data_IF_068360634631
#
_entry.id   IF_068360634631
#
_cell.length_a   1.000
_cell.length_b   1.000
_cell.length_c   1.000
_cell.angle_alpha   90.00
_cell.angle_beta   90.00
_cell.angle_gamma   90.00
#
_symmetry.space_group_name_H-M   'P 1'
#
loop_
_entity.id
_entity.type
_entity.pdbx_description
1 polymer ?
#
# COMPACT_ATOMS: atom_id res chain seq x y z
N UNK A 1 -10.05 10.45 9.30
CA UNK A 1 -8.72 10.85 8.91
C UNK A 1 -9.20 10.84 7.24
N UNK A 2 -8.16 11.98 6.00
CA UNK A 2 -8.48 11.50 4.86
C UNK A 2 -7.03 10.46 3.95
N UNK A 3 -7.39 9.50 3.63
CA UNK A 3 -6.15 8.72 2.77
C UNK A 3 -5.97 9.69 1.36
N UNK A 4 -5.09 9.65 0.94
CA UNK A 4 -4.18 10.62 -0.01
C UNK A 4 -3.93 9.71 -1.14
N UNK A 5 -3.02 8.77 -0.38
CA UNK A 5 -2.51 7.44 -1.58
C UNK A 5 -2.22 5.85 -0.56
N UNK A 6 -3.29 4.85 -1.25
CA UNK A 6 -3.21 3.66 -0.80
C UNK A 6 -1.77 3.11 -1.31
N UNK A 7 -0.63 2.50 -1.08
CA UNK A 7 0.23 1.76 -1.96
C UNK A 7 0.50 0.92 -1.82
N UNK A 8 0.72 -0.02 -2.41
CA UNK A 8 1.52 -1.28 -2.31
C UNK A 8 2.65 -1.27 -2.80
N UNK A 9 4.02 -1.99 -1.56
CA UNK A 9 5.20 -1.59 -2.06
C UNK A 9 5.84 -2.28 -0.81
N UNK A 10 6.63 -3.80 -1.32
CA UNK A 10 6.92 -4.94 -0.04
C UNK A 10 8.01 -4.02 0.70
N UNK A 11 8.74 -3.02 -0.05
CA UNK A 11 9.79 -2.09 0.59
C UNK A 11 9.37 -0.81 1.48
N UNK A 12 7.90 -1.11 2.14
CA UNK A 12 7.48 0.10 2.37
C UNK A 12 8.19 1.09 2.21
N UNK A 13 8.86 1.55 3.29
CA UNK A 13 9.52 2.84 3.07
C UNK A 13 10.78 2.64 2.82
N UNK A 14 11.22 3.08 1.80
CA UNK A 14 12.54 3.18 1.07
C UNK A 14 13.12 3.97 -0.34
N UNK A 15 14.05 4.56 -0.28
CA UNK A 15 14.99 5.96 -1.17
C UNK A 15 13.86 6.68 -1.86
N UNK A 16 13.75 7.86 -2.53
CA UNK A 16 13.00 8.64 -2.45
C UNK A 16 11.77 8.63 -3.32
N UNK A 17 11.67 7.20 -3.19
CA UNK A 17 10.34 7.34 -3.74
C UNK A 17 8.84 8.02 -3.20
N UNK A 18 8.89 7.40 -1.93
CA UNK A 18 7.94 8.02 -1.13
C UNK A 18 7.71 9.37 -0.98
N UNK A 19 9.15 10.32 -0.91
CA UNK A 19 9.33 11.26 -0.84
C UNK A 19 8.22 12.55 -1.87
N UNK A 20 8.98 12.05 -3.14
CA UNK A 20 8.48 12.33 -4.25
C UNK A 20 6.35 11.97 -4.15
N UNK A 21 5.94 10.77 -4.06
CA UNK A 21 4.82 10.78 -3.75
C UNK A 21 4.16 11.72 -2.38
N UNK A 22 4.86 12.35 -1.45
CA UNK A 22 4.21 12.97 -0.54
C UNK A 22 4.37 14.68 -0.94
N UNK A 23 5.29 14.79 -2.08
CA UNK A 23 4.87 15.89 -2.59
C UNK A 23 4.20 16.35 -3.55
N UNK A 24 3.70 15.24 -4.24
CA UNK A 24 2.59 15.50 -4.95
C UNK A 24 0.93 15.02 -4.37
N UNK A 25 1.16 14.59 -3.54
CA UNK A 25 -0.50 13.83 -2.89
C UNK A 25 0.04 14.34 -1.20
N UNK A 26 0.13 15.64 -0.49
CA UNK A 26 0.97 16.03 0.87
C UNK A 26 0.11 15.15 2.00
N UNK A 27 0.76 14.35 1.99
CA UNK A 27 0.56 13.96 3.51
C UNK A 27 1.53 14.28 4.63
N UNK A 28 0.23 14.18 5.81
CA UNK A 28 1.26 14.76 7.08
C UNK A 28 1.85 13.50 8.27
N UNK A 29 1.56 12.06 7.55
CA UNK A 29 1.71 10.67 8.27
C UNK A 29 1.58 9.84 7.11
N UNK A 30 2.57 8.66 7.34
CA UNK A 30 2.90 7.49 6.79
C UNK A 30 2.65 6.73 7.59
N UNK A 31 1.76 5.89 7.37
CA UNK A 31 1.27 4.29 7.97
C UNK A 31 1.91 3.12 7.37
N UNK A 32 2.17 2.48 7.59
CA UNK A 32 2.27 1.19 7.25
C UNK A 32 1.69 0.04 7.70
N UNK A 33 1.08 -0.39 7.11
CA UNK A 33 -0.38 -1.24 7.66
C UNK A 33 0.40 -2.61 7.31
N UNK A 34 1.03 -3.50 8.27
CA UNK A 34 1.29 -4.72 8.23
C UNK A 34 1.07 -5.34 9.22
N UNK A 35 0.48 -6.88 9.68
CA UNK A 35 0.44 -7.81 10.55
C UNK A 35 2.17 -8.14 11.15
N UNK A 36 2.82 -8.49 10.10
CA UNK A 36 4.09 -8.96 10.27
C UNK A 36 4.77 -8.06 11.08
N UNK A 37 4.90 -6.61 10.57
CA UNK A 37 5.71 -5.41 10.51
C UNK A 37 5.34 -5.13 11.96
N UNK A 38 3.71 -5.22 12.76
CA UNK A 38 3.37 -4.53 13.52
C UNK A 38 3.71 -5.38 14.82
N UNK A 39 4.26 -6.71 14.53
CA UNK A 39 4.63 -7.65 15.79
C UNK A 39 6.23 -8.17 15.69
N UNK A 40 6.82 -7.40 14.94
CA UNK A 40 8.45 -7.51 15.05
C UNK A 40 8.70 -6.39 15.41
N UNK A 41 9.07 -6.18 16.11
CA UNK A 41 10.01 -4.62 17.13
C UNK A 41 11.35 -4.31 16.46
N UNK A 42 11.95 -5.15 15.94
CA UNK A 42 13.18 -5.06 15.67
C UNK A 42 12.88 -4.54 13.71
N UNK A 43 12.06 -4.93 13.36
CA UNK A 43 11.50 -4.73 11.82
C UNK A 43 10.81 -3.49 12.08
N UNK A 44 10.09 -3.27 12.68
CA UNK A 44 9.08 -1.87 12.85
C UNK A 44 10.15 -0.82 13.36
N UNK A 45 11.12 -1.05 14.16
CA UNK A 45 12.54 -0.04 14.48
C UNK A 45 12.90 0.32 12.72
N UNK A 46 13.07 -0.71 12.48
CA UNK A 46 14.19 -0.53 11.47
C UNK A 46 13.29 0.14 9.64
N UNK A 47 11.88 -0.19 9.67
CA UNK A 47 11.05 0.47 8.88
C UNK A 47 11.15 2.29 8.90
N UNK A 48 10.45 2.58 10.57
CA UNK A 48 10.77 3.93 11.23
C UNK A 48 11.62 5.02 10.90
N UNK A 49 12.74 4.08 10.88
CA UNK A 49 14.51 4.68 11.05
C UNK A 49 14.63 5.41 9.75
N UNK A 50 14.08 4.95 8.57
CA UNK A 50 14.25 5.31 7.73
C UNK A 50 13.04 6.28 6.79
N UNK A 51 12.28 6.86 7.47
CA UNK A 51 10.98 7.49 7.46
C UNK A 51 11.39 8.74 7.29
N UNK A 52 10.77 10.10 6.20
CA UNK A 52 11.50 10.88 5.75
C UNK A 52 11.21 11.47 7.35
N UNK A 53 12.35 13.04 7.65
CA UNK A 53 12.47 13.62 8.97
C UNK A 53 11.15 14.72 9.74
N UNK A 54 10.41 15.59 8.56
CA UNK A 54 9.54 15.93 8.32
C UNK A 54 7.75 15.57 8.57
N UNK A 55 7.90 14.05 8.54
CA UNK A 55 6.67 13.78 8.38
C UNK A 55 6.77 12.65 9.16
N UNK A 56 5.88 12.28 10.21
CA UNK A 56 5.15 11.19 11.17
C UNK A 56 5.12 9.92 10.56
N UNK A 57 5.74 8.96 11.47
CA UNK A 57 5.61 7.19 10.15
C UNK A 57 5.12 6.72 11.37
N UNK A 58 4.08 5.54 11.51
CA UNK A 58 3.68 4.44 12.28
C UNK A 58 3.52 3.42 11.56
N UNK A 59 3.85 1.80 11.83
CA UNK A 59 3.56 0.96 11.88
C UNK A 59 2.33 -0.02 12.46
N UNK A 60 1.05 -0.18 12.08
CA UNK A 60 -0.07 -0.50 12.67
C UNK A 60 -0.42 -2.27 11.93
N UNK A 61 -1.09 -2.80 12.77
CA UNK A 61 -2.12 -3.51 12.36
C UNK A 61 -3.06 -3.39 10.91
N UNK A 62 -4.07 -3.69 10.35
CA UNK A 62 -5.12 -3.75 9.62
C UNK A 62 -6.06 -3.73 10.53
N UNK A 63 -6.23 -4.38 11.75
CA UNK A 63 -7.49 -4.29 12.44
C UNK A 63 -7.38 -2.96 13.56
N UNK A 64 -5.86 -2.16 13.91
CA UNK A 64 -5.81 -1.20 14.04
C UNK A 64 -5.69 -0.19 13.85
N UNK A 65 -5.76 0.05 12.30
CA UNK A 65 -5.83 0.81 11.24
C UNK A 65 -7.28 1.43 10.95
N UNK A 66 -8.00 0.50 11.21
CA UNK A 66 -9.41 0.60 11.20
C UNK A 66 -10.21 1.49 12.27
N UNK A 67 -9.48 1.37 13.59
CA UNK A 67 -10.02 2.18 14.61
C UNK A 67 -9.70 3.33 14.82
N UNK A 68 -8.29 3.11 14.46
CA UNK A 68 -7.15 4.49 13.97
C UNK A 68 -8.24 5.52 13.12
N UNK A 69 -8.77 4.98 12.06
CA UNK A 69 -9.07 5.69 10.85
C UNK A 69 -10.44 6.15 11.57
N UNK A 70 -11.48 5.59 12.42
CA UNK A 70 -12.53 5.97 12.82
C UNK A 70 -12.60 6.59 13.88
N UNK A 71 -11.37 7.09 14.58
CA UNK A 71 -11.02 7.84 15.86
C UNK A 71 -11.10 9.68 15.28
N UNK A 72 -12.10 10.26 15.92
CA UNK A 72 -12.16 11.07 15.75
C UNK A 72 -11.29 11.95 15.63
N UNK A 73 -10.13 12.26 16.49
CA UNK A 73 -9.10 12.76 16.55
C UNK A 73 -8.04 13.06 15.34
N UNK A 74 -8.21 12.03 14.06
CA UNK A 74 -7.46 12.04 13.15
C UNK A 74 -8.31 12.47 12.24
N UNK A 75 -9.47 12.71 12.22
CA UNK A 75 -10.34 13.48 11.28
C UNK A 75 -9.52 14.57 10.08
N UNK A 76 -8.76 15.82 10.66
CA UNK A 76 -8.21 16.69 10.14
C UNK A 76 -6.76 16.25 9.52
N UNK A 77 -6.61 14.66 9.78
CA UNK A 77 -5.06 14.03 9.38
C UNK A 77 -5.35 13.73 7.91
N UNK A 78 -4.58 14.20 6.86
CA UNK A 78 -3.74 13.17 5.57
C UNK A 78 -3.26 12.10 5.54
N UNK A 79 -3.51 11.11 5.79
CA UNK A 79 -2.64 10.04 5.47
C UNK A 79 -2.08 9.35 4.31
N UNK A 80 -0.88 8.83 4.12
CA UNK A 80 -0.45 7.87 3.06
C UNK A 80 -0.24 6.65 3.71
N UNK A 81 -0.97 5.30 3.23
CA UNK A 81 -0.88 4.36 3.60
C UNK A 81 -0.39 3.63 2.62
N UNK A 82 0.58 2.85 3.27
CA UNK A 82 1.44 1.63 2.65
C UNK A 82 1.13 0.43 3.13
N UNK A 83 1.33 -0.56 2.26
CA UNK A 83 0.68 -2.30 2.59
C UNK A 83 1.99 -3.14 1.58
N UNK A 84 2.34 -4.04 2.43
CA UNK A 84 3.51 -4.82 1.72
C UNK A 84 2.71 -6.01 1.04
N UNK A 85 1.14 -6.25 1.06
CA UNK A 85 0.54 -6.99 0.03
C UNK A 85 -1.02 -6.74 0.10
N UNK A 86 -1.53 -7.65 -1.25
CA UNK A 86 -2.91 -6.57 -1.86
C UNK A 86 -4.25 -7.10 -0.80
N UNK A 87 -3.53 -8.47 -0.14
CA UNK A 87 -4.53 -8.91 0.99
C UNK A 87 -4.98 -8.16 2.28
N UNK A 88 -4.04 -7.70 2.67
CA UNK A 88 -3.56 -6.25 4.00
C UNK A 88 -5.03 -5.08 3.37
N UNK A 89 -4.71 -4.72 2.05
CA UNK A 89 -5.89 -3.85 1.71
C UNK A 89 -7.65 -4.38 1.79
N UNK A 90 -7.66 -5.64 0.76
CA UNK A 90 -8.64 -6.44 1.30
C UNK A 90 -9.41 -6.47 2.67
N UNK A 91 -8.25 -6.22 3.67
CA UNK A 91 -8.92 -6.71 5.15
C UNK A 91 -9.60 -5.38 5.52
N UNK A 92 -8.34 -4.18 5.37
CA UNK A 92 -8.71 -3.15 5.47
C UNK A 92 -10.19 -2.49 5.07
N UNK A 93 -10.51 -2.52 3.87
CA UNK A 93 -11.65 -2.64 3.25
C UNK A 93 -12.78 -3.28 3.91
N UNK A 94 -12.60 -4.70 4.31
CA UNK A 94 -13.51 -5.16 4.99
C UNK A 94 -13.81 -4.64 6.20
N UNK A 95 -12.88 -4.50 7.34
CA UNK A 95 -12.99 -3.34 8.23
C UNK A 95 -13.55 -2.15 7.82
N UNK A 96 -14.03 -1.69 6.99
CA UNK A 96 -15.09 -0.43 6.66
C UNK A 96 -14.07 0.66 6.43
N UNK A 97 -13.04 0.94 5.93
CA UNK A 97 -11.56 1.67 5.61
C UNK A 97 -12.36 1.64 4.17
N UNK A 98 -12.78 3.11 3.94
CA UNK A 98 -13.17 3.41 2.12
C UNK A 98 -12.27 3.41 1.73
N UNK A 99 -11.58 2.57 0.94
CA UNK A 99 -10.45 2.24 -0.22
C UNK A 99 -10.68 2.45 -1.27
N UNK A 100 -11.10 2.98 -2.10
CA UNK A 100 -11.59 3.09 -3.55
C UNK A 100 -10.06 3.53 -4.87
N UNK A 101 -9.35 3.76 -4.75
CA UNK A 101 -7.76 3.51 -5.43
C UNK A 101 -6.31 3.04 -4.57
N UNK A 102 -5.95 2.12 -5.56
CA UNK A 102 -4.75 1.26 -5.17
C UNK A 102 -3.52 1.52 -6.29
N UNK A 103 -2.87 1.99 -5.39
CA UNK A 103 -1.20 1.81 -6.40
C UNK A 103 -0.80 0.41 -6.07
N UNK A 104 -0.01 0.32 -7.18
CA UNK A 104 0.91 -0.88 -7.13
C UNK A 104 2.20 0.00 -7.56
N UNK A 105 3.05 -0.08 -6.42
CA UNK A 105 4.49 0.24 -6.81
C UNK A 105 5.72 -0.59 -6.95
N UNK A 106 5.73 -1.56 -5.75
CA UNK A 106 6.63 -2.69 -6.24
C UNK A 106 6.01 -4.53 -5.62
N UNK A 107 6.35 -4.79 -6.26
CA UNK A 107 6.20 -6.66 -5.21
C UNK A 107 7.42 -6.96 -5.66
N UNK A 108 8.04 -7.22 -4.70
CA UNK A 108 9.89 -8.09 -5.12
C UNK A 108 9.08 -9.51 -6.12
N UNK A 109 10.24 -10.03 -6.71
CA UNK A 109 10.13 -11.25 -6.94
C UNK A 109 11.01 -11.71 -5.99
N UNK A 110 10.36 -13.24 -5.84
CA UNK A 110 10.59 -14.74 -4.84
C UNK A 110 10.69 -16.30 -5.61
N UNK A 111 10.98 -17.27 -4.87
CA UNK A 111 10.77 -17.85 -5.70
C UNK A 111 9.68 -18.65 -5.73
N UNK A 112 8.86 -18.90 -6.94
CA UNK A 112 7.31 -19.51 -6.78
C UNK A 112 6.67 -18.19 -7.26
N UNK A 113 6.62 -17.03 -7.22
CA UNK A 113 6.07 -16.27 -8.06
C UNK A 113 6.01 -15.65 -9.38
N UNK A 114 4.44 -15.69 -9.79
CA UNK A 114 4.53 -14.94 -10.95
C UNK A 114 4.99 -13.62 -11.38
N UNK A 115 6.16 -13.68 -12.33
CA UNK A 115 6.56 -12.15 -13.05
C UNK A 115 5.38 -11.59 -13.50
N UNK A 116 5.06 -10.51 -13.59
CA UNK A 116 3.86 -9.53 -13.99
C UNK A 116 4.69 -8.44 -14.87
N UNK A 117 5.06 -7.65 -14.73
CA UNK A 117 5.92 -6.79 -14.84
C UNK A 117 7.33 -6.53 -14.29
N UNK A 118 8.64 -5.51 -14.62
CA UNK A 118 9.72 -5.29 -14.01
C UNK A 118 9.51 -4.77 -12.19
N UNK A 119 8.46 -4.42 -12.25
CA UNK A 119 8.60 -4.03 -10.70
C UNK A 119 7.49 -4.72 -9.97
N UNK A 120 6.95 -5.42 -10.35
CA UNK A 120 5.72 -6.29 -9.93
C UNK A 120 5.61 -8.05 -9.86
N UNK A 121 5.77 -8.77 -9.54
CA UNK A 121 5.81 -9.89 -9.35
C UNK A 121 4.89 -10.58 -8.24
N UNK A 122 3.83 -11.78 -8.61
CA UNK A 122 2.85 -12.25 -7.72
C UNK A 122 2.57 -13.59 -7.27
N UNK A 123 1.80 -13.90 -6.29
CA UNK A 123 1.56 -15.54 -5.60
C UNK A 123 0.02 -15.23 -6.27
N UNK A 124 -0.21 -16.83 -6.08
CA UNK A 124 -1.71 -17.06 -6.59
C UNK A 124 -2.79 -16.43 -5.27
N UNK A 125 -2.44 -16.01 -4.40
CA UNK A 125 -3.35 -15.52 -3.02
C UNK A 125 -3.37 -14.04 -3.50
N UNK A 126 -1.68 -13.14 -4.16
CA UNK A 126 -1.89 -12.04 -4.55
C UNK A 126 -2.80 -11.89 -5.71
N UNK A 127 -3.20 -12.54 -6.65
CA UNK A 127 -3.76 -12.46 -7.44
C UNK A 127 -5.44 -12.42 -7.25
N UNK A 128 -5.75 -13.36 -6.42
CA UNK A 128 -7.18 -13.40 -6.02
C UNK A 128 -7.34 -12.60 -4.72
N UNK A 129 -6.57 -11.90 -4.47
CA UNK A 129 -6.65 -10.61 -3.43
C UNK A 129 -6.50 -9.21 -4.15
N UNK A 130 -6.29 -9.43 -5.48
CA UNK A 130 -6.30 -8.09 -6.75
C UNK A 130 -7.63 -8.40 -7.32
N UNK A 131 -7.82 -9.49 -7.95
CA UNK A 131 -9.86 -9.45 -8.42
C UNK A 131 -10.81 -9.66 -7.09
N UNK A 132 -10.49 -9.40 -5.71
CA UNK A 132 -11.39 -9.31 -4.75
C UNK A 132 -11.37 -7.78 -4.92
N UNK A 133 -10.44 -6.99 -4.51
CA UNK A 133 -10.31 -5.42 -4.75
C UNK A 133 -10.76 -5.12 -6.17
N UNK A 134 -10.72 -5.76 -6.99
CA UNK A 134 -11.72 -5.41 -8.35
C UNK A 134 -12.94 -5.60 -8.44
N UNK A 135 -13.13 -6.31 -7.86
CA UNK A 135 -15.02 -7.26 -7.67
C UNK A 135 -15.75 -6.23 -6.79
N UNK A 136 -14.98 -5.29 -5.91
CA UNK A 136 -15.21 -4.18 -4.81
C UNK A 136 -15.21 -2.95 -5.48
N UNK A 137 -14.82 -3.03 -6.83
CA UNK A 137 -14.69 -1.52 -7.37
C UNK A 137 -13.43 -0.87 -7.17
N UNK A 138 -12.49 -1.05 -6.68
CA UNK A 138 -11.10 -0.63 -6.65
C UNK A 138 -10.62 -0.28 -7.40
N UNK A 139 -10.45 0.37 -7.68
CA UNK A 139 -8.99 0.87 -8.80
C UNK A 139 -7.62 0.63 -9.12
N UNK A 140 -7.06 0.12 -9.60
CA UNK A 140 -6.04 -0.50 -9.45
C UNK A 140 -5.05 0.29 -10.53
N UNK A 141 -3.85 0.74 -10.04
CA UNK A 141 -3.17 2.05 -10.93
C UNK A 141 -1.97 1.03 -10.56
N UNK A 142 -0.97 0.83 -11.59
CA UNK A 142 0.56 0.30 -11.79
C UNK A 142 1.63 1.36 -12.22
N UNK A 143 2.17 2.21 -11.47
CA UNK A 143 3.79 2.93 -11.78
C UNK A 143 4.69 3.24 -10.39
N UNK A 144 5.42 3.67 -10.25
CA UNK A 144 6.33 3.72 -9.19
C UNK A 144 6.22 5.34 -9.08
N UNK A 145 6.54 6.24 -9.76
CA UNK A 145 6.49 7.62 -9.46
C UNK A 145 5.41 8.27 -9.40
N UNK A 146 5.03 9.44 -9.43
CA UNK A 146 3.48 9.65 -9.53
C UNK A 146 3.80 10.95 -10.78
N UNK A 147 4.84 10.46 -11.36
CA UNK A 147 5.56 11.34 -12.85
C UNK A 147 5.29 10.22 -13.51
N UNK A 148 5.57 9.00 -13.69
CA UNK A 148 5.29 7.94 -14.19
C UNK A 148 4.24 7.53 -15.35
N UNK A 149 4.01 6.81 -16.38
CA UNK A 149 2.67 6.82 -16.67
C UNK A 149 2.18 5.66 -15.72
N UNK A 150 0.77 5.95 -15.88
CA UNK A 150 -0.43 5.23 -15.07
C UNK A 150 -0.92 4.36 -16.15
N UNK A 151 -0.47 2.60 -15.53
CA UNK A 151 -1.36 1.76 -16.15
C UNK A 151 -2.12 1.34 -15.39
N UNK A 152 -3.02 0.47 -15.93
CA UNK A 152 -4.55 -0.14 -15.79
C UNK A 152 -3.90 -1.30 -14.78
N UNK A 153 -3.61 -1.74 -13.77
CA UNK A 153 -3.32 -2.90 -13.34
C UNK A 153 -3.98 -4.04 -13.48
N UNK A 154 -5.23 -4.10 -13.54
CA UNK A 154 -6.19 -5.07 -13.79
C UNK A 154 -6.39 -5.94 -15.24
N UNK A 155 -5.95 -4.90 -16.31
CA UNK A 155 -5.63 -5.24 -17.53
C UNK A 155 -4.55 -6.37 -17.92
N UNK A 156 -3.29 -5.58 -16.89
CA UNK A 156 -2.01 -6.34 -17.08
C UNK A 156 -2.31 -7.73 -16.38
N UNK A 157 -2.81 -7.70 -15.08
CA UNK A 157 -3.15 -9.05 -13.90
C UNK A 157 -3.87 -10.37 -15.25
N UNK A 158 -5.03 -9.62 -15.92
CA UNK A 158 -5.83 -10.54 -17.33
C UNK A 158 -5.08 -11.26 -18.21
N UNK A 159 -4.68 -10.15 -18.70
CA UNK A 159 -3.56 -10.67 -19.61
C UNK A 159 -2.61 -11.55 -19.50
N UNK A 160 -2.12 -11.59 -18.53
CA UNK A 160 -0.95 -12.69 -17.93
C UNK A 160 -1.52 -14.06 -17.26
N UNK A 161 -2.94 -14.00 -17.32
CA UNK A 161 -3.40 -15.16 -17.39
C UNK A 161 -3.83 -16.05 -18.29
N UNK A 162 -3.54 -15.56 -19.52
CA UNK A 162 -4.17 -16.41 -20.53
C UNK A 162 -2.71 -17.01 -21.08
#
# INVERSE_FOLDING_TARGET
MKITVARIDDRFIHGQVLTKWIKTYPAKRIIVVSEEIANDPMRKILTLSVAPTNIKASVVTPAKMAKVFKNPKYDQTTAMLLFGKPSEVVELIENGVPITNVNVGGMRFDQGKLHLTESVSVTTSDLQAFENLAARGVKLELRQLPSDPRHDFLKILRNSQK
#
